data_IF_900148915782
#
_entry.id   IF_900148915782
#
_cell.length_a   1.000
_cell.length_b   1.000
_cell.length_c   1.000
_cell.angle_alpha   90.00
_cell.angle_beta   90.00
_cell.angle_gamma   90.00
#
_symmetry.space_group_name_H-M   'P 1'
#
loop_
_entity.id
_entity.type
_entity.pdbx_description
1 polymer ?
#
# COMPACT_ATOMS: atom_id res chain seq x y z
N UNK A 1 0.90 -1.25 -7.81
CA UNK A 1 1.42 0.10 -7.10
C UNK A 1 0.29 0.46 -6.87
N UNK A 2 0.32 1.20 -5.65
CA UNK A 2 -0.73 2.11 -4.89
C UNK A 2 0.52 3.06 -4.44
N UNK A 3 -0.78 4.25 -4.70
CA UNK A 3 -0.39 5.58 -5.06
C UNK A 3 -1.68 6.60 -4.34
N UNK A 4 -1.24 7.35 -3.47
CA UNK A 4 -2.29 8.62 -2.80
C UNK A 4 -3.30 9.28 -3.99
N UNK A 5 -4.14 9.36 -3.83
CA UNK A 5 -5.03 10.29 -4.75
C UNK A 5 -4.85 11.60 -4.73
N UNK A 6 -4.63 12.34 -3.13
CA UNK A 6 -4.06 13.75 -3.11
C UNK A 6 -2.71 14.14 -3.37
N UNK A 7 -2.12 13.58 -3.05
CA UNK A 7 -0.61 14.15 -3.26
C UNK A 7 0.48 13.19 -4.06
N UNK A 8 -0.47 12.13 -4.92
CA UNK A 8 0.25 11.46 -5.97
C UNK A 8 1.72 10.64 -5.56
N UNK A 9 1.88 10.31 -3.97
CA UNK A 9 3.21 10.11 -3.65
C UNK A 9 2.78 8.33 -4.05
N UNK A 10 3.76 7.34 -4.07
CA UNK A 10 3.96 6.50 -4.14
C UNK A 10 3.63 5.51 -2.70
N UNK A 11 2.72 4.98 -2.31
CA UNK A 11 2.51 4.46 -1.00
C UNK A 11 2.98 3.09 -0.66
N UNK A 12 3.40 2.11 -2.20
CA UNK A 12 3.40 0.69 -1.56
C UNK A 12 3.61 0.43 -2.71
N UNK A 13 4.01 -1.01 -2.86
CA UNK A 13 3.84 -2.10 -4.03
C UNK A 13 3.53 -3.55 -2.98
N UNK A 14 2.62 -3.71 -3.94
CA UNK A 14 2.33 -5.29 -3.54
C UNK A 14 1.61 -5.89 -5.13
N UNK A 15 1.81 -7.41 -4.29
CA UNK A 15 1.04 -8.22 -5.41
C UNK A 15 -0.81 -8.67 -5.44
N UNK A 16 -1.03 -8.38 -6.59
CA UNK A 16 -2.70 -8.87 -6.54
C UNK A 16 -2.59 -10.53 -7.52
N UNK A 17 -3.67 -11.08 -7.39
CA UNK A 17 -3.97 -12.44 -8.13
C UNK A 17 -5.68 -11.60 -8.40
N UNK A 18 -6.14 -12.41 -9.22
CA UNK A 18 -7.34 -12.43 -9.88
C UNK A 18 -8.30 -11.80 -8.87
N UNK A 19 -8.64 -13.11 -7.87
CA UNK A 19 -9.54 -12.56 -6.72
C UNK A 19 -9.27 -11.51 -5.90
N UNK A 20 -8.00 -11.19 -5.34
CA UNK A 20 -7.54 -9.97 -5.14
C UNK A 20 -7.97 -8.58 -5.76
N UNK A 21 -7.67 -8.30 -6.74
CA UNK A 21 -8.41 -7.42 -7.80
C UNK A 21 -9.67 -7.32 -7.87
N UNK A 22 -10.60 -8.37 -8.02
CA UNK A 22 -11.97 -8.44 -8.24
C UNK A 22 -12.49 -8.26 -6.83
N UNK A 23 -11.77 -8.44 -5.49
CA UNK A 23 -13.03 -8.22 -4.15
C UNK A 23 -12.30 -6.53 -4.32
N UNK A 24 -11.07 -6.14 -4.36
CA UNK A 24 -10.78 -4.70 -4.54
C UNK A 24 -12.02 -3.72 -5.44
N UNK A 25 -11.98 -4.07 -6.72
CA UNK A 25 -13.11 -3.09 -7.67
C UNK A 25 -14.72 -3.62 -6.92
N UNK A 26 -14.98 -5.02 -6.24
CA UNK A 26 -16.33 -4.62 -5.69
C UNK A 26 -15.90 -3.90 -4.34
N UNK A 27 -15.20 -4.14 -3.88
CA UNK A 27 -15.35 -3.31 -2.21
C UNK A 27 -14.94 -2.16 -2.28
N UNK A 28 -14.18 -1.75 -3.18
CA UNK A 28 -13.66 -0.56 -3.16
C UNK A 28 -12.52 -0.16 -1.78
N UNK A 29 -12.36 -1.24 -1.69
CA UNK A 29 -11.00 -1.10 -0.87
C UNK A 29 -9.68 -1.85 -1.31
N UNK A 30 -8.75 -1.79 -0.77
CA UNK A 30 -7.16 -2.14 -1.32
C UNK A 30 -7.09 -3.75 -0.51
N UNK A 31 -7.44 -5.02 -1.43
CA UNK A 31 -7.12 -6.20 -1.08
C UNK A 31 -6.04 -6.40 -2.13
N UNK A 32 -4.74 -7.30 -1.46
CA UNK A 32 -3.52 -7.89 -2.23
C UNK A 32 -3.61 -9.34 -1.72
N UNK A 33 -2.74 -9.96 -2.58
CA UNK A 33 -1.99 -11.34 -2.48
C UNK A 33 -0.72 -11.67 -1.55
N UNK A 34 -1.07 -12.36 -0.67
CA UNK A 34 0.72 -12.64 0.06
C UNK A 34 1.29 -13.60 -0.98
N UNK A 35 2.39 -13.34 -1.60
CA UNK A 35 2.68 -14.55 -1.79
C UNK A 35 3.32 -15.34 -1.20
N UNK A 36 4.15 -14.86 -0.38
CA UNK A 36 4.60 -16.20 1.02
C UNK A 36 3.76 -17.05 1.23
N UNK A 37 2.13 -16.16 2.18
CA UNK A 37 1.47 -17.04 2.59
C UNK A 37 0.64 -17.73 2.28
N UNK A 38 0.58 -17.57 0.61
CA UNK A 38 -0.52 -17.77 -0.11
C UNK A 38 -2.20 -17.53 0.18
N UNK A 39 -2.37 -16.39 0.54
CA UNK A 39 -3.48 -15.96 0.54
C UNK A 39 -4.10 -14.80 0.63
N UNK A 40 -4.91 -14.37 0.08
CA UNK A 40 -5.45 -13.03 0.47
C UNK A 40 -5.25 -12.03 1.60
N UNK A 41 -4.54 -11.02 1.39
CA UNK A 41 -4.26 -9.82 2.21
C UNK A 41 -5.29 -8.47 2.52
N UNK A 42 -6.34 -8.75 3.10
CA UNK A 42 -7.10 -7.53 3.36
C UNK A 42 -6.44 -6.09 4.33
N UNK A 43 -5.88 -5.08 3.44
CA UNK A 43 -5.01 -4.05 3.81
C UNK A 43 -5.86 -3.22 4.65
N UNK A 44 -5.22 -2.62 6.55
CA UNK A 44 -5.73 -2.17 6.98
C UNK A 44 -6.78 -3.59 8.23
N UNK A 45 -6.50 -4.80 7.95
CA UNK A 45 -7.52 -5.85 8.83
C UNK A 45 -7.22 -5.96 10.08
N UNK A 46 -6.15 -5.73 10.58
CA UNK A 46 -5.55 -5.42 11.90
C UNK A 46 -5.50 -4.23 11.81
N UNK A 47 -5.10 -3.04 11.27
CA UNK A 47 -4.58 -1.66 11.55
C UNK A 47 -5.64 -0.89 11.69
N UNK A 48 -6.49 -0.88 10.99
CA UNK A 48 -7.21 0.16 10.31
C UNK A 48 -6.56 0.59 9.35
N UNK A 49 -6.09 1.03 8.74
CA UNK A 49 -5.70 1.84 8.12
C UNK A 49 -5.44 1.10 6.72
N UNK A 50 -6.92 1.21 6.45
CA UNK A 50 -7.51 0.88 5.26
C UNK A 50 -7.26 1.91 4.32
N UNK A 51 -6.74 1.25 2.47
CA UNK A 51 -6.85 2.22 1.80
C UNK A 51 -8.41 2.14 0.73
N UNK A 52 -9.41 3.31 0.76
CA UNK A 52 -10.05 3.26 0.04
C UNK A 52 -9.94 3.79 -1.22
N UNK A 53 -10.06 3.01 -2.88
CA UNK A 53 -9.82 2.75 -4.05
C UNK A 53 -10.52 3.97 -4.50
N UNK A 54 -10.28 4.75 -5.22
CA UNK A 54 -10.43 6.15 -5.71
C UNK A 54 -10.53 5.57 -7.53
N UNK A 55 -9.28 5.51 -8.03
CA UNK A 55 -9.30 5.11 -9.16
C UNK A 55 -8.47 4.22 -9.72
N UNK A 56 -7.95 3.21 -10.20
CA UNK A 56 -8.06 2.15 -11.16
C UNK A 56 -7.49 1.81 -12.33
N UNK A 57 -6.01 1.68 -12.86
CA UNK A 57 -5.79 1.70 -14.06
C UNK A 57 -4.95 0.46 -14.29
N UNK A 58 -4.39 -0.20 -15.52
CA UNK A 58 -3.45 -1.37 -15.77
C UNK A 58 -3.09 -0.53 -16.33
N UNK A 59 -1.91 -1.04 -16.81
CA UNK A 59 -0.65 -0.45 -17.66
C UNK A 59 -0.57 -1.29 -19.47
N UNK A 60 0.10 -1.29 -20.26
CA UNK A 60 -0.33 -1.26 -21.67
C UNK A 60 0.06 -2.86 -22.14
N UNK A 61 0.51 -3.62 -20.93
CA UNK A 61 0.51 -5.16 -21.53
C UNK A 61 -0.37 -5.98 -20.21
N UNK A 62 -1.06 -5.08 -19.49
CA UNK A 62 -2.00 -5.27 -18.57
C UNK A 62 -1.58 -6.59 -17.48
N UNK A 63 0.02 -6.51 -17.27
CA UNK A 63 0.46 -6.98 -16.04
C UNK A 63 0.26 -6.21 -14.47
N UNK A 64 0.40 -4.94 -14.59
CA UNK A 64 0.50 -3.94 -13.70
C UNK A 64 -0.70 -3.12 -13.37
N UNK A 65 -1.14 -3.23 -11.85
CA UNK A 65 -2.22 -2.23 -11.56
C UNK A 65 -1.49 -1.10 -10.74
N UNK A 66 -2.18 -0.05 -11.21
CA UNK A 66 -2.08 0.66 -10.35
C UNK A 66 -3.59 1.51 -9.67
N UNK A 67 -3.27 1.32 -8.29
CA UNK A 67 -4.59 2.10 -8.06
C UNK A 67 -4.08 3.29 -7.01
N UNK A 68 -5.34 4.25 -7.12
CA UNK A 68 -5.01 5.38 -6.51
C UNK A 68 -6.08 5.65 -5.19
N UNK A 69 -5.93 5.58 -4.07
CA UNK A 69 -6.53 5.68 -3.06
C UNK A 69 -6.48 6.96 -2.15
N UNK A 70 -7.23 6.67 -1.17
CA UNK A 70 -7.43 7.62 0.35
C UNK A 70 -6.72 6.62 1.76
N UNK A 71 -5.36 7.31 1.85
CA UNK A 71 -5.22 5.86 2.54
C UNK A 71 -5.29 6.24 4.34
N UNK A 72 -6.42 5.59 4.86
CA UNK A 72 -7.21 5.54 6.32
C UNK A 72 -5.59 6.34 7.39
N UNK A 73 -5.56 7.07 8.32
CA UNK A 73 -4.49 7.02 8.97
C UNK A 73 -3.12 7.46 8.53
N UNK A 74 -3.76 7.81 6.76
CA UNK A 74 -2.02 8.41 6.63
C UNK A 74 -0.49 7.62 7.13
N UNK A 75 -1.06 6.34 7.07
CA UNK A 75 0.22 5.10 7.85
C UNK A 75 0.04 4.32 6.55
N UNK A 76 0.64 3.93 5.24
CA UNK A 76 0.46 2.78 4.51
C UNK A 76 1.80 1.69 5.07
N UNK A 77 2.69 2.14 5.82
CA UNK A 77 3.78 1.07 6.01
C UNK A 77 3.43 0.42 7.40
N UNK A 78 3.75 -1.05 7.65
CA UNK A 78 3.99 -1.58 8.44
C UNK A 78 4.69 -0.86 9.97
N UNK A 79 5.68 -0.34 9.10
CA UNK A 79 7.06 0.44 10.20
C UNK A 79 6.09 1.62 10.86
N UNK A 80 5.24 2.06 10.36
CA UNK A 80 4.66 3.07 11.36
C UNK A 80 4.84 4.55 10.37
N UNK A 81 4.84 4.35 9.21
CA UNK A 81 5.75 5.38 7.87
C UNK A 81 4.56 5.46 7.34
N UNK A 82 4.55 6.45 6.59
CA UNK A 82 3.57 6.89 5.60
C UNK A 82 3.28 6.44 4.42
N UNK A 83 4.75 6.16 3.73
CA UNK A 83 5.24 5.17 2.96
C UNK A 83 6.11 4.17 3.15
N UNK A 84 6.10 2.93 2.34
CA UNK A 84 6.60 1.80 2.24
C UNK A 84 8.19 1.95 1.52
N UNK A 85 8.56 3.17 0.52
CA UNK A 85 9.24 3.44 0.55
C UNK A 85 10.56 5.02 0.89
N UNK A 86 10.50 4.83 2.32
CA UNK A 86 11.65 5.59 2.66
C UNK A 86 13.05 5.65 3.09
N UNK A 87 13.49 5.07 2.01
CA UNK A 87 15.04 4.30 2.05
C UNK A 87 15.07 5.29 0.90
N UNK A 88 16.11 6.10 0.55
CA UNK A 88 16.30 6.66 -0.24
C UNK A 88 17.71 6.69 -0.43
N UNK A 89 18.52 5.95 -1.74
CA UNK A 89 19.84 6.15 -2.52
C UNK A 89 20.56 7.59 -2.75
N UNK A 90 21.41 7.93 -1.55
CA UNK A 90 22.18 8.72 -1.79
C UNK A 90 23.44 8.98 -1.81
N UNK A 91 24.36 9.41 -2.35
CA UNK A 91 25.75 9.33 -2.51
C UNK A 91 26.47 7.64 -2.06
N UNK A 92 25.87 6.26 -3.23
CA UNK A 92 26.01 5.50 -2.65
C UNK A 92 25.58 4.49 -1.56
N UNK A 93 24.93 5.16 -0.48
CA UNK A 93 24.20 4.71 0.48
C UNK A 93 22.71 5.14 1.07
N UNK A 94 22.35 3.91 1.29
CA UNK A 94 20.77 4.35 1.55
C UNK A 94 20.53 4.99 2.81
N UNK A 95 19.94 5.80 2.77
CA UNK A 95 19.20 7.00 3.66
C UNK A 95 17.60 6.95 4.11
N UNK A 96 17.19 7.04 5.51
CA UNK A 96 15.68 7.06 5.47
C UNK A 96 15.43 8.63 5.36
N UNK A 97 14.22 9.11 4.37
CA UNK A 97 13.83 10.24 3.87
C UNK A 97 12.23 10.41 4.74
N UNK A 98 11.85 9.41 5.90
CA UNK A 98 10.42 9.66 5.99
C UNK A 98 10.36 8.99 7.95
N UNK A 99 9.83 9.82 8.26
CA UNK A 99 9.93 9.40 10.17
C UNK A 99 8.77 8.35 10.09
N UNK A 100 8.76 8.15 11.42
CA UNK A 100 7.58 7.14 12.28
C UNK A 100 6.79 7.78 12.52
N UNK A 101 5.58 7.85 12.23
CA UNK A 101 4.30 8.69 12.44
C UNK A 101 3.67 8.12 13.52
N UNK A 102 3.82 6.82 14.08
CA UNK A 102 3.48 6.00 14.47
C UNK A 102 3.55 4.67 14.85
N UNK A 103 4.43 4.74 16.53
CA UNK A 103 5.12 3.59 16.74
C UNK A 103 4.45 1.81 16.00
N UNK A 104 4.90 0.82 15.66
CA UNK A 104 4.10 -0.06 14.93
C UNK A 104 3.34 -0.76 16.60
N UNK A 105 4.20 -0.56 17.69
CA UNK A 105 3.37 -1.18 19.09
C UNK A 105 2.33 -0.66 19.17
N UNK A 106 1.93 0.61 18.85
CA UNK A 106 0.84 1.51 19.16
C UNK A 106 -0.36 1.00 17.72
N UNK A 107 0.29 0.46 16.72
CA UNK A 107 -0.62 -0.36 15.63
C UNK A 107 -1.42 -1.49 15.88
N UNK A 108 -0.39 -2.01 15.90
CA UNK A 108 -0.51 -3.92 16.37
C UNK A 108 -0.94 -4.37 17.95
N UNK A 109 -0.69 -3.75 18.40
CA UNK A 109 -0.79 -3.71 19.93
C UNK A 109 0.40 -4.79 20.54
#
# INVERSE_FOLDING_TARGET
ITQDYSSNEILMMAWMNKEALDLSIETKKAVYFSRSRKKLWFKGEESGNYQDIIEIFTDCDQDVVLIKVNQKGGIACHTGRAKCFFNKLDDNEWKVVSNVIKDPKDIYG
#
